data_IF_882047733413
#
_entry.id   IF_882047733413
#
_cell.length_a   1.000
_cell.length_b   1.000
_cell.length_c   1.000
_cell.angle_alpha   90.00
_cell.angle_beta   90.00
_cell.angle_gamma   90.00
#
_symmetry.space_group_name_H-M   'P 1'
#
loop_
_entity.id
_entity.type
_entity.pdbx_description
1 polymer ?
#
# COMPACT_ATOMS: atom_id res chain seq x y z
N UNK A 1 72.94 27.08 18.25
CA UNK A 1 71.70 25.86 18.36
C UNK A 1 70.12 26.56 17.27
N UNK A 2 70.24 26.54 16.01
CA UNK A 2 69.02 26.75 15.34
C UNK A 2 68.70 26.03 14.62
N UNK A 3 67.85 25.06 14.41
CA UNK A 3 67.94 24.09 13.30
C UNK A 3 66.46 24.89 12.58
N UNK A 4 66.98 24.67 11.51
CA UNK A 4 65.30 24.51 10.21
C UNK A 4 64.68 23.53 10.31
N UNK A 5 63.08 24.46 9.67
CA UNK A 5 61.99 23.76 9.64
C UNK A 5 61.25 23.42 8.66
N UNK A 6 61.80 22.91 7.15
CA UNK A 6 61.74 22.95 5.95
C UNK A 6 59.34 22.74 6.13
N UNK A 7 58.63 23.05 5.49
CA UNK A 7 57.45 22.55 5.51
C UNK A 7 56.80 22.15 3.97
N UNK A 8 57.46 21.25 3.52
CA UNK A 8 56.63 20.22 2.11
C UNK A 8 55.45 20.34 2.05
N UNK A 9 54.62 21.03 1.47
CA UNK A 9 53.16 20.82 0.41
C UNK A 9 52.93 19.56 -0.11
N UNK A 10 52.21 18.92 0.42
CA UNK A 10 52.05 17.64 -0.41
C UNK A 10 50.50 18.36 -1.07
N UNK A 11 50.18 18.54 -2.13
CA UNK A 11 49.01 18.26 -3.21
C UNK A 11 48.71 16.74 -3.22
N UNK A 12 47.59 16.59 -3.01
CA UNK A 12 46.64 15.12 -3.23
C UNK A 12 46.00 15.89 -4.07
N UNK A 13 46.38 15.59 -5.30
CA UNK A 13 45.52 15.71 -6.75
C UNK A 13 43.90 14.68 -6.46
N UNK A 14 43.10 14.77 -5.96
CA UNK A 14 42.06 13.77 -6.19
C UNK A 14 41.63 14.04 -7.72
N UNK A 15 41.52 13.31 -8.26
CA UNK A 15 41.13 12.94 -9.61
C UNK A 15 39.90 12.85 -9.42
N UNK A 16 39.10 13.78 -9.73
CA UNK A 16 37.39 13.90 -10.07
C UNK A 16 37.24 12.85 -11.41
N UNK A 17 36.91 11.52 -11.22
CA UNK A 17 36.98 10.89 -12.02
C UNK A 17 35.37 11.21 -12.40
N UNK A 18 35.05 11.81 -13.53
CA UNK A 18 33.45 12.25 -14.08
C UNK A 18 32.59 10.72 -13.86
N UNK A 19 31.88 10.62 -13.48
CA UNK A 19 30.85 9.55 -13.31
C UNK A 19 30.00 10.17 -14.47
N UNK A 20 30.56 9.60 -15.96
CA UNK A 20 29.80 9.61 -16.83
C UNK A 20 28.74 9.11 -16.85
N UNK A 21 27.30 9.23 -16.77
CA UNK A 21 26.20 8.18 -16.87
C UNK A 21 26.36 7.48 -18.07
N UNK A 22 26.91 5.90 -17.10
CA UNK A 22 26.61 4.54 -17.83
C UNK A 22 24.63 4.64 -18.26
N UNK A 23 24.40 5.35 -19.16
CA UNK A 23 23.21 4.27 -19.77
C UNK A 23 23.90 3.24 -20.23
N UNK A 24 23.38 1.99 -19.77
CA UNK A 24 23.51 0.18 -19.75
C UNK A 24 22.87 0.42 -20.99
N UNK A 25 23.21 0.34 -22.10
CA UNK A 25 22.62 -0.31 -23.51
C UNK A 25 22.04 -1.79 -23.52
N UNK A 26 20.98 -1.91 -22.61
CA UNK A 26 19.74 -2.83 -22.98
C UNK A 26 19.46 -3.93 -22.17
N UNK A 27 20.41 -3.57 -21.42
CA UNK A 27 20.19 -4.78 -20.27
C UNK A 27 19.04 -4.81 -19.37
N UNK A 28 17.76 -5.47 -19.18
CA UNK A 28 16.67 -5.68 -18.70
C UNK A 28 17.16 -5.79 -17.17
N UNK A 29 16.26 -5.45 -16.23
CA UNK A 29 15.89 -6.07 -14.36
C UNK A 29 15.15 -7.50 -14.30
N UNK A 30 16.08 -8.40 -13.96
CA UNK A 30 15.52 -9.58 -13.86
C UNK A 30 14.66 -9.89 -12.77
N UNK A 31 15.14 -8.45 -11.55
CA UNK A 31 14.57 -8.83 -10.36
C UNK A 31 14.39 -7.43 -9.70
N UNK A 32 13.31 -6.94 -8.59
CA UNK A 32 12.99 -6.17 -7.81
C UNK A 32 14.13 -5.54 -7.10
N UNK A 33 14.84 -6.66 -6.55
CA UNK A 33 16.15 -6.52 -5.49
C UNK A 33 16.97 -5.90 -6.12
N UNK A 34 17.30 -6.22 -7.39
CA UNK A 34 18.47 -5.45 -8.35
C UNK A 34 17.94 -3.62 -8.21
N UNK A 35 16.86 -3.16 -8.54
CA UNK A 35 16.85 -1.75 -8.25
C UNK A 35 16.30 -0.95 -7.15
N UNK A 36 16.15 -1.93 -6.09
CA UNK A 36 16.62 -1.48 -4.60
C UNK A 36 17.98 -1.04 -4.01
N UNK A 37 18.59 -2.81 -4.89
CA UNK A 37 20.08 -2.23 -4.08
C UNK A 37 20.73 -1.07 -5.15
N UNK A 38 20.44 -1.20 -6.68
CA UNK A 38 21.30 0.15 -7.12
C UNK A 38 20.51 1.22 -6.44
N UNK A 39 19.47 1.41 -6.08
CA UNK A 39 18.54 2.75 -5.89
C UNK A 39 19.43 2.82 -4.41
N UNK A 40 19.86 2.23 -3.35
CA UNK A 40 20.72 2.32 -2.25
C UNK A 40 21.53 2.95 -2.51
N UNK A 41 22.34 2.52 -3.78
CA UNK A 41 23.97 3.34 -4.45
C UNK A 41 23.39 4.97 -4.65
N UNK A 42 22.42 5.40 -5.19
CA UNK A 42 22.50 6.48 -5.70
C UNK A 42 22.45 7.73 -4.83
N UNK A 43 22.92 8.36 -5.23
CA UNK A 43 22.92 9.77 -4.30
C UNK A 43 22.59 10.82 -4.98
N UNK A 44 22.53 11.01 -6.13
CA UNK A 44 21.91 11.96 -6.98
C UNK A 44 20.61 11.42 -7.30
N UNK A 45 19.44 11.97 -6.59
CA UNK A 45 17.80 11.98 -7.32
C UNK A 45 17.41 12.82 -8.33
N UNK A 46 18.13 13.86 -8.42
CA UNK A 46 17.79 14.86 -9.22
C UNK A 46 17.71 14.38 -10.88
N UNK A 47 18.54 13.26 -11.24
CA UNK A 47 18.06 12.77 -12.75
C UNK A 47 16.83 11.57 -13.13
N UNK A 48 16.81 11.47 -13.91
CA UNK A 48 15.45 10.57 -14.11
C UNK A 48 16.31 9.70 -14.63
N UNK A 49 16.41 8.37 -13.72
CA UNK A 49 15.97 7.11 -13.92
C UNK A 49 15.23 5.84 -14.39
N UNK A 50 15.98 5.52 -15.47
CA UNK A 50 14.95 4.35 -16.23
C UNK A 50 15.45 3.16 -15.76
N UNK A 51 14.60 1.59 -15.81
CA UNK A 51 14.91 0.97 -15.16
C UNK A 51 13.82 0.25 -16.15
N UNK A 52 14.23 -1.02 -17.11
CA UNK A 52 13.49 -1.70 -17.71
C UNK A 52 13.42 -2.60 -16.85
N UNK A 53 11.74 -3.24 -16.96
CA UNK A 53 11.68 -4.76 -16.11
C UNK A 53 11.66 -6.16 -17.61
N UNK A 54 12.12 -6.99 -17.37
CA UNK A 54 12.59 -7.98 -18.12
C UNK A 54 10.89 -8.50 -18.85
N UNK A 55 11.28 -8.59 -20.15
CA UNK A 55 9.30 -9.42 -20.35
C UNK A 55 9.49 -10.72 -20.03
N UNK A 56 7.78 -10.58 -19.97
CA UNK A 56 7.20 -12.12 -19.60
C UNK A 56 7.98 -12.61 -18.63
N UNK A 57 8.14 -11.63 -17.39
CA UNK A 57 9.00 -12.00 -15.87
C UNK A 57 7.76 -11.70 -15.11
N UNK A 58 7.73 -12.77 -14.52
CA UNK A 58 6.93 -12.53 -12.98
C UNK A 58 7.87 -12.35 -11.33
N UNK A 59 7.73 -11.22 -10.73
CA UNK A 59 8.44 -10.96 -10.04
C UNK A 59 7.41 -10.96 -9.03
N UNK A 60 7.92 -12.16 -8.11
CA UNK A 60 7.45 -12.30 -7.02
C UNK A 60 7.55 -11.71 -5.43
N UNK A 61 6.87 -10.87 -4.90
CA UNK A 61 6.64 -10.43 -3.60
C UNK A 61 6.40 -10.79 -2.49
N UNK A 62 7.80 -10.72 -1.54
CA UNK A 62 7.51 -11.31 -0.33
C UNK A 62 6.24 -10.95 0.76
N UNK A 63 5.83 -11.67 1.50
CA UNK A 63 5.40 -10.82 3.15
C UNK A 63 5.74 -10.24 3.64
N UNK A 64 5.13 -9.50 4.86
CA UNK A 64 5.77 -9.03 6.08
C UNK A 64 5.41 -10.15 7.21
N UNK A 65 6.44 -10.42 7.83
CA UNK A 65 6.23 -11.30 9.45
C UNK A 65 5.81 -10.49 10.40
N UNK A 66 5.07 -10.95 11.58
CA UNK A 66 4.80 -10.00 12.62
C UNK A 66 5.86 -9.09 12.96
N UNK A 67 7.02 -8.79 12.87
CA UNK A 67 7.85 -7.73 12.61
C UNK A 67 8.43 -6.77 11.77
N UNK A 68 7.46 -7.19 10.54
CA UNK A 68 7.84 -6.49 9.55
C UNK A 68 8.67 -6.75 8.44
N UNK A 69 9.55 -8.10 8.93
CA UNK A 69 9.97 -8.27 7.95
C UNK A 69 10.21 -9.09 6.80
N UNK A 70 10.97 -9.03 5.97
CA UNK A 70 10.90 -9.62 4.23
C UNK A 70 10.49 -11.06 4.49
N UNK A 71 10.06 -11.72 4.34
CA UNK A 71 9.93 -13.29 4.05
C UNK A 71 9.40 -13.64 2.75
N UNK A 72 9.73 -14.80 2.43
CA UNK A 72 9.55 -15.16 1.17
C UNK A 72 9.12 -15.16 -0.35
N UNK A 73 10.41 -13.94 -0.36
CA UNK A 73 10.39 -14.08 -1.79
C UNK A 73 11.11 -12.21 -2.06
N UNK A 74 10.64 -12.03 -3.06
CA UNK A 74 11.38 -10.28 -3.31
C UNK A 74 10.80 -8.93 -2.77
N UNK A 75 12.21 -7.97 -2.39
CA UNK A 75 11.25 -7.08 -1.70
C UNK A 75 10.22 -6.15 -2.26
N UNK A 76 9.46 -5.19 -2.08
CA UNK A 76 8.76 -4.37 -2.38
C UNK A 76 9.56 -3.06 -3.08
N UNK A 77 8.93 -2.71 -4.15
CA UNK A 77 9.31 -1.71 -5.12
C UNK A 77 9.39 -0.47 -4.06
N UNK A 78 10.55 0.11 -3.69
CA UNK A 78 11.48 1.35 -3.25
C UNK A 78 10.80 2.73 -4.36
N UNK A 79 9.94 3.27 -3.70
CA UNK A 79 10.04 5.10 -4.36
C UNK A 79 11.19 6.28 -4.40
N UNK A 80 11.51 6.43 -5.14
CA UNK A 80 12.14 8.08 -5.07
C UNK A 80 11.79 8.53 -6.34
N UNK A 81 12.49 10.30 -6.01
CA UNK A 81 11.84 11.12 -7.07
C UNK A 81 12.72 10.70 -8.56
N UNK A 82 12.25 11.32 -9.32
CA UNK A 82 12.82 11.03 -11.18
C UNK A 82 13.25 9.33 -11.30
N UNK A 83 11.58 9.41 -11.06
CA UNK A 83 11.83 7.55 -11.53
C UNK A 83 10.88 7.02 -12.65
N UNK A 84 11.78 6.29 -13.76
CA UNK A 84 10.91 5.62 -14.28
C UNK A 84 10.81 4.02 -14.38
N UNK A 85 10.16 3.39 -14.51
CA UNK A 85 9.74 1.87 -13.96
C UNK A 85 8.90 1.44 -15.42
N UNK A 86 9.41 0.42 -16.55
CA UNK A 86 8.82 0.10 -17.35
C UNK A 86 8.87 -0.97 -18.10
N UNK A 87 7.84 -1.80 -18.29
CA UNK A 87 8.08 -3.32 -18.83
C UNK A 87 8.83 -3.42 -19.83
N UNK A 88 9.34 -3.75 -20.36
CA UNK A 88 10.27 -4.10 -21.49
C UNK A 88 10.80 -2.41 -22.22
N UNK A 89 11.66 -2.89 -23.41
CA UNK A 89 12.10 -1.54 -23.47
C UNK A 89 11.33 -0.75 -24.17
N UNK A 90 10.09 -1.03 -24.91
CA UNK A 90 9.03 -0.01 -24.98
C UNK A 90 8.02 0.46 -24.24
N UNK A 91 8.01 -0.33 -23.27
CA UNK A 91 6.95 0.19 -22.10
C UNK A 91 5.63 -0.51 -22.03
N UNK A 92 5.22 -1.50 -23.14
CA UNK A 92 4.15 -1.77 -23.40
C UNK A 92 3.77 -3.04 -22.20
N UNK A 93 2.50 -3.56 -21.68
CA UNK A 93 1.68 -4.01 -21.39
C UNK A 93 1.56 -5.39 -21.65
N UNK A 94 1.92 -5.84 -23.24
CA UNK A 94 1.66 -7.05 -23.99
C UNK A 94 3.11 -7.56 -23.63
N UNK A 95 4.30 -6.70 -23.13
CA UNK A 95 5.53 -7.68 -22.65
C UNK A 95 5.45 -8.40 -21.06
N UNK A 96 4.53 -8.37 -20.91
CA UNK A 96 3.81 -9.11 -19.47
C UNK A 96 4.41 -9.47 -18.20
N UNK A 97 5.09 -8.25 -17.97
CA UNK A 97 6.16 -7.80 -16.66
C UNK A 97 4.99 -7.80 -15.58
N UNK A 98 4.88 -9.50 -14.65
CA UNK A 98 3.66 -9.23 -13.72
C UNK A 98 4.48 -8.91 -12.38
N UNK A 99 3.88 -8.10 -11.52
CA UNK A 99 4.36 -8.03 -10.13
C UNK A 99 3.12 -8.48 -9.32
N UNK A 100 3.55 -9.66 -8.50
CA UNK A 100 2.34 -10.40 -7.73
C UNK A 100 2.42 -11.29 -6.16
N UNK A 101 1.69 -11.00 -5.35
CA UNK A 101 1.96 -11.23 -4.16
C UNK A 101 2.21 -10.50 -3.51
N UNK A 102 2.78 -10.37 -2.44
CA UNK A 102 3.31 -10.00 -1.22
C UNK A 102 1.93 -9.27 -0.38
N UNK A 103 2.68 -8.29 0.58
CA UNK A 103 1.99 -7.57 1.18
C UNK A 103 1.58 -6.24 0.46
N UNK A 104 3.06 -5.16 -0.02
CA UNK A 104 2.89 -4.37 -0.27
C UNK A 104 4.00 -4.25 -1.76
N UNK A 105 3.47 -4.24 -2.89
CA UNK A 105 3.96 -4.42 -4.16
C UNK A 105 5.09 -3.19 -4.65
N UNK A 106 4.48 -1.46 -4.03
CA UNK A 106 5.28 -0.57 -4.68
C UNK A 106 5.01 0.52 -3.44
N UNK A 107 6.03 0.40 -2.62
CA UNK A 107 6.00 1.25 -1.75
C UNK A 107 6.55 2.93 -1.98
N UNK A 108 5.86 3.80 -2.11
CA UNK A 108 6.05 5.13 -1.41
C UNK A 108 6.31 5.57 -0.46
N UNK A 109 5.97 4.66 1.50
CA UNK A 109 6.07 5.38 2.63
C UNK A 109 7.85 5.62 2.74
N UNK A 110 7.62 6.08 4.04
CA UNK A 110 8.97 6.48 4.97
C UNK A 110 9.78 4.95 5.39
N UNK A 111 8.56 3.66 5.95
CA UNK A 111 9.01 2.93 6.54
C UNK A 111 10.04 1.80 5.95
N UNK A 112 9.64 1.42 4.56
CA UNK A 112 10.42 0.70 3.70
C UNK A 112 10.89 0.93 2.69
N UNK A 113 10.77 2.33 2.41
CA UNK A 113 11.46 3.06 1.21
C UNK A 113 13.01 4.23 1.96
N UNK A 114 13.70 4.44 0.38
CA UNK A 114 15.22 4.34 0.63
C UNK A 114 14.79 6.04 0.83
N UNK A 115 14.75 6.57 1.83
CA UNK A 115 15.12 7.89 1.93
C UNK A 115 13.50 8.18 3.34
N UNK A 116 13.19 8.84 3.90
CA UNK A 116 12.12 9.52 4.67
C UNK A 116 11.68 10.42 4.49
N UNK A 117 12.28 11.41 3.94
CA UNK A 117 11.84 12.78 4.30
C UNK A 117 11.91 13.58 2.32
N UNK A 118 11.59 12.33 1.46
CA UNK A 118 12.08 12.97 0.02
C UNK A 118 10.66 12.80 -0.67
N UNK A 119 10.22 14.07 -1.10
CA UNK A 119 9.13 14.09 -2.40
C UNK A 119 9.15 13.07 -3.46
N UNK A 120 7.63 12.08 -3.64
CA UNK A 120 7.62 11.07 -5.08
C UNK A 120 7.72 12.01 -6.19
N UNK A 121 8.20 13.44 -6.14
CA UNK A 121 8.19 13.56 -7.37
C UNK A 121 8.31 12.77 -9.13
N UNK A 122 8.00 12.89 -9.84
CA UNK A 122 8.03 12.61 -11.53
C UNK A 122 8.71 11.31 -11.39
N UNK A 123 7.36 10.39 -11.01
CA UNK A 123 7.50 9.05 -11.14
C UNK A 123 6.84 8.21 -12.37
N UNK A 124 7.20 7.50 -12.66
CA UNK A 124 6.61 6.57 -13.77
C UNK A 124 6.20 5.10 -13.77
N UNK A 125 5.26 4.65 -13.86
CA UNK A 125 4.86 3.16 -13.60
C UNK A 125 4.28 3.04 -15.13
N UNK A 126 5.18 2.29 -16.34
CA UNK A 126 4.76 1.69 -17.75
C UNK A 126 4.40 0.35 -18.01
N UNK A 127 3.12 -0.15 -17.74
CA UNK A 127 2.99 -1.74 -18.65
C UNK A 127 3.56 -2.85 -17.62
N UNK A 128 3.05 -2.44 -16.78
CA UNK A 128 2.92 -3.33 -15.27
C UNK A 128 2.02 -4.26 -14.92
N UNK A 129 1.64 -5.31 -14.62
CA UNK A 129 0.41 -5.78 -14.21
C UNK A 129 0.97 -6.14 -12.95
N UNK A 130 -0.51 -5.57 -12.21
CA UNK A 130 -0.12 -6.01 -10.24
C UNK A 130 -1.15 -6.78 -9.90
N UNK A 131 -0.81 -7.77 -9.07
CA UNK A 131 -1.78 -8.65 -9.21
C UNK A 131 -2.01 -9.37 -7.65
N UNK A 132 -2.59 -9.85 -7.28
CA UNK A 132 -2.77 -10.48 -6.22
C UNK A 132 -1.93 -10.03 -4.63
N UNK A 133 -2.08 -8.89 -4.47
CA UNK A 133 -1.72 -8.22 -3.02
C UNK A 133 -2.11 -8.82 -2.09
N UNK A 134 -1.94 -9.22 -1.17
CA UNK A 134 -2.66 -9.20 0.15
C UNK A 134 -2.57 -7.82 1.23
N UNK A 135 -1.89 -6.96 0.75
CA UNK A 135 -2.60 -5.42 1.20
C UNK A 135 -2.81 -4.50 0.53
N UNK A 136 -2.01 -4.13 -0.08
CA UNK A 136 -1.60 -2.93 -1.04
C UNK A 136 -0.65 -3.53 -1.99
N UNK A 137 -1.28 -2.78 -3.32
CA UNK A 137 -0.61 -3.30 -4.67
C UNK A 137 0.45 -2.03 -4.72
N UNK A 138 -0.31 -0.67 -4.40
CA UNK A 138 0.45 0.44 -4.03
C UNK A 138 0.25 1.31 -2.77
N UNK A 139 1.26 1.87 -2.14
CA UNK A 139 0.85 2.34 -0.75
C UNK A 139 2.10 3.98 -0.84
N UNK A 140 1.01 4.98 -0.68
CA UNK A 140 2.12 6.33 -1.05
C UNK A 140 1.56 6.82 0.54
N UNK A 141 2.58 7.79 0.82
CA UNK A 141 2.38 8.56 2.08
C UNK A 141 3.41 9.99 2.17
N UNK A 142 3.83 9.82 1.33
CA UNK A 142 4.52 11.17 0.91
C UNK A 142 4.03 12.02 -0.10
N UNK A 143 4.08 13.42 -0.47
CA UNK A 143 4.25 13.96 -1.01
C UNK A 143 4.31 13.75 -2.92
N UNK A 144 4.09 14.43 -3.60
CA UNK A 144 4.66 14.25 -5.04
C UNK A 144 3.87 14.01 -6.43
N UNK A 145 4.14 13.47 -7.39
CA UNK A 145 4.16 13.11 -8.29
C UNK A 145 3.89 11.25 -9.12
N UNK A 146 2.72 11.00 -9.48
CA UNK A 146 2.82 9.09 -9.76
C UNK A 146 2.43 9.12 -10.51
N UNK A 147 2.65 8.57 -12.11
CA UNK A 147 2.23 8.16 -12.94
C UNK A 147 1.69 6.90 -13.71
N UNK A 148 0.61 6.22 -13.64
CA UNK A 148 0.83 5.11 -14.03
C UNK A 148 0.20 5.17 -15.52
N UNK A 149 0.75 4.22 -16.14
CA UNK A 149 0.17 4.51 -18.28
C UNK A 149 0.84 3.03 -18.47
N UNK A 150 -0.60 2.54 -18.91
CA UNK A 150 -1.13 1.33 -19.41
C UNK A 150 -0.46 0.38 -18.41
N UNK A 151 -0.57 0.85 -17.13
CA UNK A 151 -0.72 -0.68 -16.35
C UNK A 151 -2.15 -1.29 -15.78
N UNK A 152 -1.99 -2.89 -15.40
CA UNK A 152 -3.31 -3.41 -15.12
C UNK A 152 -3.36 -3.64 -13.86
N UNK A 153 -4.29 -3.51 -12.44
CA UNK A 153 -4.87 -3.69 -11.33
C UNK A 153 -5.61 -5.30 -11.57
N UNK A 154 -5.30 -6.17 -10.98
CA UNK A 154 -6.09 -7.52 -11.36
C UNK A 154 -6.00 -8.59 -10.15
N UNK A 155 -7.34 -9.19 -9.97
CA UNK A 155 -7.22 -10.56 -9.36
C UNK A 155 -6.65 -10.04 -7.50
N UNK A 156 -7.00 -8.79 -7.18
CA UNK A 156 -6.19 -8.31 -5.55
C UNK A 156 -7.67 -8.60 -5.25
N UNK A 157 -8.09 -9.77 -4.56
CA UNK A 157 -9.03 -10.82 -3.46
C UNK A 157 -8.84 -10.65 -2.39
N UNK A 158 -7.32 -10.30 -2.01
CA UNK A 158 -7.01 -10.56 -0.61
C UNK A 158 -6.66 -9.17 0.04
N UNK A 159 -6.48 -8.29 -0.85
CA UNK A 159 -5.89 -6.99 -0.45
C UNK A 159 -6.80 -6.15 -0.10
N UNK A 160 -6.16 -5.69 1.26
CA UNK A 160 -7.23 -4.48 2.12
C UNK A 160 -7.64 -3.33 1.27
N UNK A 161 -6.86 -2.75 0.12
CA UNK A 161 -7.12 -2.41 -1.13
C UNK A 161 -6.19 -1.81 -1.69
N UNK A 162 -6.26 -2.18 -3.46
CA UNK A 162 -4.86 -2.15 -4.06
C UNK A 162 -4.33 -1.04 -4.39
N UNK A 163 -4.89 0.28 -4.35
CA UNK A 163 -4.09 1.57 -4.24
C UNK A 163 -4.60 2.33 -2.90
N UNK A 164 -3.47 2.51 -1.80
CA UNK A 164 -4.04 3.48 -1.07
C UNK A 164 -3.18 4.76 -0.70
N UNK A 165 -4.02 5.49 -1.10
CA UNK A 165 -2.77 7.25 -0.76
C UNK A 165 -3.40 7.87 0.34
N UNK A 166 -2.21 7.73 1.40
CA UNK A 166 -2.71 8.30 2.84
C UNK A 166 -1.70 9.72 3.11
N UNK A 167 -1.25 10.55 2.65
CA UNK A 167 -0.71 11.74 2.49
C UNK A 167 -1.35 12.74 2.98
N UNK A 168 -1.03 13.30 4.35
CA UNK A 168 -1.64 14.69 4.84
C UNK A 168 -0.34 15.80 5.43
N UNK A 169 -0.52 16.51 5.41
CA UNK A 169 0.57 17.41 6.28
C UNK A 169 0.08 18.91 6.49
N UNK A 170 -0.79 18.71 7.29
CA UNK A 170 -0.99 19.98 8.13
C UNK A 170 -0.60 21.33 8.13
N UNK A 171 0.92 21.27 8.13
CA UNK A 171 2.24 22.21 8.48
C UNK A 171 2.55 22.71 7.03
N UNK A 172 2.12 21.93 6.21
CA UNK A 172 2.25 22.63 4.48
C UNK A 172 0.69 22.06 4.10
N UNK A 173 0.11 22.88 4.24
CA UNK A 173 -1.60 22.63 3.31
C UNK A 173 -0.93 22.87 1.43
N UNK A 174 -0.13 23.39 1.27
CA UNK A 174 0.36 23.47 -0.24
C UNK A 174 0.95 22.29 -0.58
N UNK A 175 1.36 21.36 -0.23
CA UNK A 175 1.99 20.05 -0.25
C UNK A 175 0.74 19.07 -0.79
N UNK A 176 1.05 18.11 -1.73
CA UNK A 176 -0.23 17.22 -2.54
C UNK A 176 0.89 16.54 -2.89
N UNK A 177 -0.06 15.19 -2.53
CA UNK A 177 0.00 13.69 -3.44
C UNK A 177 -0.75 13.88 -4.72
N UNK A 178 0.05 14.02 -5.95
CA UNK A 178 -0.76 13.50 -7.50
C UNK A 178 -0.30 12.28 -7.87
N UNK A 179 -2.00 11.57 -8.15
CA UNK A 179 -1.76 9.85 -8.72
C UNK A 179 -2.51 10.66 -9.90
N UNK A 180 -1.80 9.79 -11.12
CA UNK A 180 -2.38 10.04 -11.98
C UNK A 180 -2.56 8.06 -13.08
N UNK A 181 -3.80 7.88 -13.30
CA UNK A 181 -3.71 6.72 -13.62
C UNK A 181 -4.38 7.01 -15.96
N UNK A 182 -3.13 6.76 -16.73
CA UNK A 182 -3.74 7.06 -18.00
C UNK A 182 -3.22 6.00 -18.57
N UNK A 183 -4.85 5.06 -19.14
CA UNK A 183 -5.42 3.91 -20.22
C UNK A 183 -5.04 2.39 -19.24
N UNK A 184 -5.21 2.95 -17.92
CA UNK A 184 -4.88 1.68 -16.96
C UNK A 184 -6.36 0.91 -17.39
N UNK A 185 -6.12 -0.28 -16.59
CA UNK A 185 -7.39 -1.45 -16.27
C UNK A 185 -7.52 -1.94 -14.97
N UNK A 186 -8.30 -1.89 -14.45
CA UNK A 186 -8.83 -2.27 -13.11
C UNK A 186 -9.94 -3.55 -12.93
N UNK A 187 -9.42 -4.30 -12.88
CA UNK A 187 -9.94 -5.99 -13.47
C UNK A 187 -9.99 -6.80 -12.45
N UNK A 188 -11.44 -7.25 -12.36
CA UNK A 188 -11.44 -9.00 -11.52
C UNK A 188 -11.26 -8.69 -10.28
N UNK A 189 -10.77 -7.50 -9.65
CA UNK A 189 -10.50 -7.35 -8.11
C UNK A 189 -11.84 -7.48 -7.61
N UNK A 190 -11.88 -7.90 -6.19
CA UNK A 190 -13.03 -7.97 -4.87
C UNK A 190 -12.30 -8.02 -3.84
N UNK A 191 -13.64 -6.98 -3.15
CA UNK A 191 -13.84 -6.42 -1.79
C UNK A 191 -14.22 -7.69 -1.20
N UNK A 192 -13.09 -8.37 0.11
CA UNK A 192 -13.10 -9.50 0.95
C UNK A 192 -14.15 -8.92 2.42
N UNK A 193 -14.22 -7.63 2.53
CA UNK A 193 -15.09 -7.62 3.38
C UNK A 193 -14.19 -6.70 4.66
N UNK A 194 -14.70 -6.59 5.75
CA UNK A 194 -14.08 -6.01 6.79
C UNK A 194 -12.94 -6.91 7.28
N UNK A 195 -11.55 -6.39 7.44
CA UNK A 195 -10.77 -4.58 7.75
C UNK A 195 -10.98 -3.84 6.07
N UNK A 196 -11.06 -4.79 5.59
CA UNK A 196 -10.42 -3.89 4.46
C UNK A 196 -11.23 -2.60 3.91
N UNK A 197 -10.71 -1.41 3.49
CA UNK A 197 -11.30 -0.31 3.23
C UNK A 197 -12.04 -0.83 1.74
N UNK A 198 -13.58 -0.18 1.93
CA UNK A 198 -14.51 -0.92 0.58
C UNK A 198 -14.26 0.00 -0.49
N UNK A 199 -13.12 -0.08 -1.15
CA UNK A 199 -12.88 0.95 -2.22
C UNK A 199 -11.02 0.31 -3.02
N UNK A 200 -11.29 0.21 -4.25
CA UNK A 200 -10.42 -0.20 -5.00
C UNK A 200 -9.10 1.10 -4.71
N UNK A 201 -9.19 1.95 -5.02
CA UNK A 201 -8.56 3.03 -4.95
C UNK A 201 -8.79 4.10 -3.61
N UNK A 202 -8.17 4.63 -2.43
CA UNK A 202 -8.35 5.58 -1.87
C UNK A 202 -7.68 6.66 -1.09
N UNK A 203 -7.86 7.76 -1.35
CA UNK A 203 -7.51 8.89 -1.77
C UNK A 203 -7.71 9.19 0.13
N UNK A 204 -7.51 9.56 1.25
CA UNK A 204 -7.72 9.17 2.67
C UNK A 204 -7.28 10.54 3.17
N UNK A 205 -6.33 11.12 2.22
CA UNK A 205 -5.81 12.69 2.72
C UNK A 205 -6.89 13.91 1.38
N UNK A 206 -6.84 14.92 2.22
CA UNK A 206 -7.80 16.46 1.31
C UNK A 206 -6.48 16.77 0.33
N UNK A 207 -5.17 16.42 0.72
CA UNK A 207 -4.08 16.54 -0.08
C UNK A 207 -3.77 15.30 -1.19
N UNK A 208 -4.68 14.51 -1.44
CA UNK A 208 -4.00 13.24 -2.30
C UNK A 208 -5.48 13.57 -3.35
N UNK A 209 -4.48 14.35 -4.56
CA UNK A 209 -5.18 14.65 -5.70
C UNK A 209 -5.24 12.86 -6.77
N UNK A 210 -6.27 12.73 -6.77
CA UNK A 210 -6.39 11.43 -7.73
C UNK A 210 -6.99 11.69 -9.60
N UNK A 211 -6.32 11.48 -10.53
CA UNK A 211 -6.34 11.71 -11.99
C UNK A 211 -6.40 10.47 -12.56
N UNK A 212 -7.83 10.08 -13.42
CA UNK A 212 -8.31 9.00 -14.03
C UNK A 212 -8.50 9.28 -15.27
N UNK A 213 -7.68 8.88 -16.36
CA UNK A 213 -7.62 9.30 -17.80
C UNK A 213 -7.88 8.08 -18.99
N UNK A 214 -8.92 8.08 -19.22
CA UNK A 214 -9.21 6.74 -20.51
C UNK A 214 -8.76 5.31 -19.46
N UNK A 215 -8.93 5.53 -18.13
CA UNK A 215 -9.08 4.28 -17.54
C UNK A 215 -10.05 3.09 -17.70
N UNK A 216 -9.70 1.84 -17.52
CA UNK A 216 -11.00 1.04 -17.50
C UNK A 216 -11.10 0.37 -16.07
N UNK A 217 -12.41 0.23 -15.45
CA UNK A 217 -12.66 -0.73 -14.51
C UNK A 217 -13.90 -1.64 -14.98
N UNK A 218 -13.39 -2.61 -14.80
CA UNK A 218 -14.09 -3.89 -15.45
C UNK A 218 -14.53 -5.31 -14.65
N UNK A 219 -15.62 -5.80 -14.27
CA UNK A 219 -15.83 -7.13 -13.62
C UNK A 219 -15.35 -6.74 -12.23
N UNK A 220 -15.39 -6.14 -11.46
CA UNK A 220 -14.95 -5.99 -10.16
C UNK A 220 -16.44 -5.86 -9.26
N UNK A 221 -16.12 -7.27 -8.06
CA UNK A 221 -17.16 -7.33 -7.37
C UNK A 221 -16.57 -6.64 -5.71
N UNK A 222 -17.02 -5.35 -5.45
CA UNK A 222 -16.84 -4.96 -4.28
C UNK A 222 -18.02 -5.26 -3.04
N UNK A 223 -19.23 -6.16 -3.72
CA UNK A 223 -19.92 -6.44 -2.88
C UNK A 223 -19.67 -7.57 -2.32
N UNK A 224 -19.25 -7.41 -1.00
CA UNK A 224 -19.22 -8.78 0.02
C UNK A 224 -20.14 -9.33 0.19
N UNK A 225 -20.30 -10.95 -0.11
CA UNK A 225 -21.13 -11.81 0.02
C UNK A 225 -20.45 -12.36 1.01
N UNK A 226 -20.92 -11.74 2.53
CA UNK A 226 -20.74 -12.14 4.22
C UNK A 226 -21.52 -12.94 4.33
N UNK A 227 -22.27 -14.02 4.30
CA UNK A 227 -23.14 -15.39 4.08
C UNK A 227 -24.36 -14.47 3.84
N UNK A 228 -25.82 -15.04 3.64
CA UNK A 228 -26.15 -14.76 3.00
C UNK A 228 -27.61 -14.12 4.05
N UNK A 229 -27.17 -14.36 5.42
CA UNK A 229 -27.70 -13.75 6.96
C UNK A 229 -27.56 -12.80 7.04
N UNK A 230 -26.67 -11.70 6.57
CA UNK A 230 -26.11 -10.24 7.08
C UNK A 230 -26.38 -9.47 5.70
N UNK A 231 -26.82 -8.55 5.39
CA UNK A 231 -27.19 -8.24 4.61
C UNK A 231 -26.47 -6.52 4.96
N UNK A 232 -26.12 -6.72 5.37
CA UNK A 232 -24.98 -4.96 5.58
C UNK A 232 -24.72 -4.78 4.24
N UNK A 233 -26.03 -3.54 3.89
CA UNK A 233 -25.50 -3.09 2.55
C UNK A 233 -23.66 -2.53 2.98
N UNK A 234 -22.62 -2.73 2.31
CA UNK A 234 -21.69 -2.28 2.82
C UNK A 234 -21.26 -1.40 1.72
N UNK A 235 -20.43 -0.46 2.28
CA UNK A 235 -20.29 1.06 1.49
C UNK A 235 -19.04 0.72 0.49
N UNK A 236 -19.40 0.10 -0.42
CA UNK A 236 -18.43 0.13 -1.07
C UNK A 236 -18.59 0.58 -2.63
N UNK A 237 -17.07 1.17 -3.27
CA UNK A 237 -16.52 2.02 -4.25
C UNK A 237 -15.71 1.18 -4.82
N UNK A 238 -15.54 1.69 -5.80
CA UNK A 238 -14.08 1.50 -6.93
C UNK A 238 -12.94 2.45 -6.72
N UNK A 239 -13.54 4.08 -6.54
CA UNK A 239 -12.92 4.86 -6.54
C UNK A 239 -13.53 5.69 -4.73
N UNK A 240 -12.38 6.20 -4.08
CA UNK A 240 -13.11 6.92 -2.95
C UNK A 240 -12.09 7.65 -2.33
N UNK A 241 -12.30 9.05 -2.21
CA UNK A 241 -11.55 9.91 -1.97
C UNK A 241 -11.75 11.20 -1.35
N UNK A 242 -10.92 11.29 -0.35
CA UNK A 242 -10.97 12.98 0.14
C UNK A 242 -10.87 14.42 -0.28
N UNK A 243 -9.74 13.72 -1.24
CA UNK A 243 -8.64 15.57 -2.16
C UNK A 243 -9.78 15.33 -3.08
N UNK A 244 -9.12 16.48 -3.76
CA UNK A 244 -9.30 16.74 -5.77
C UNK A 244 -9.36 15.34 -6.33
N UNK A 245 -10.47 15.05 -7.73
CA UNK A 245 -11.24 14.27 -7.74
C UNK A 245 -11.30 14.52 -9.83
N UNK A 246 -10.24 14.03 -10.41
CA UNK A 246 -10.58 14.42 -11.86
C UNK A 246 -10.80 12.61 -12.70
N UNK A 247 -11.54 13.13 -13.41
CA UNK A 247 -12.23 11.72 -14.39
C UNK A 247 -12.67 11.77 -15.73
N UNK A 248 -11.63 11.30 -16.42
CA UNK A 248 -11.95 12.10 -17.81
C UNK A 248 -11.99 10.66 -18.75
N UNK A 249 -13.16 10.24 -19.20
CA UNK A 249 -12.89 9.61 -20.66
C UNK A 249 -13.01 7.81 -20.07
N UNK A 250 -13.43 7.93 -19.10
CA UNK A 250 -13.21 6.25 -18.35
C UNK A 250 -14.54 5.54 -18.44
N UNK A 251 -14.38 3.91 -18.16
CA UNK A 251 -15.07 3.39 -19.01
C UNK A 251 -15.24 2.34 -17.36
N UNK A 252 -16.85 1.82 -17.13
CA UNK A 252 -17.29 1.53 -16.14
C UNK A 252 -18.10 0.47 -16.68
N UNK A 253 -17.48 -1.09 -16.45
CA UNK A 253 -17.87 -2.22 -16.78
C UNK A 253 -18.48 -3.71 -15.99
N UNK A 254 -19.74 -4.12 -16.21
CA UNK A 254 -19.98 -5.50 -15.24
C UNK A 254 -19.40 -5.25 -13.80
N UNK A 255 -19.65 -3.89 -13.51
CA UNK A 255 -18.86 -3.45 -11.83
C UNK A 255 -20.02 -4.13 -11.00
N UNK A 256 -20.16 -4.71 -9.46
CA UNK A 256 -20.83 -4.95 -8.76
C UNK A 256 -20.76 -4.38 -7.62
N UNK A 257 -21.07 -2.94 -7.45
CA UNK A 257 -20.32 -1.88 -6.46
C UNK A 257 -21.69 -1.86 -5.51
N UNK A 258 -21.46 -1.29 -4.16
CA UNK A 258 -22.49 -1.35 -3.04
C UNK A 258 -22.80 -0.07 -3.14
N UNK A 259 -22.30 1.34 -3.07
CA UNK A 259 -23.06 2.67 -2.80
C UNK A 259 -22.84 3.45 -4.50
N UNK A 260 -22.14 3.49 -4.75
CA UNK A 260 -21.75 4.27 -6.02
C UNK A 260 -20.57 3.65 -6.43
N UNK A 261 -20.14 3.78 -8.42
CA UNK A 261 -18.50 3.57 -8.52
C UNK A 261 -17.23 4.57 -7.63
N UNK A 262 -18.05 5.73 -7.24
CA UNK A 262 -16.90 6.72 -7.01
C UNK A 262 -17.73 7.30 -5.66
N UNK A 263 -17.25 7.45 -4.57
CA UNK A 263 -17.34 8.29 -3.08
C UNK A 263 -16.34 9.37 -3.21
N UNK A 264 -17.24 10.39 -3.10
CA UNK A 264 -16.34 11.68 -2.74
C UNK A 264 -16.54 12.28 -1.13
N UNK A 265 -15.63 12.61 -0.74
CA UNK A 265 -15.99 13.32 0.79
C UNK A 265 -15.33 15.11 0.85
N UNK A 266 -16.13 15.73 -0.15
CA UNK A 266 -15.51 17.11 -0.39
C UNK A 266 -14.10 17.44 -1.59
N UNK A 267 -13.73 18.31 -2.02
CA UNK A 267 -13.11 18.62 -2.93
C UNK A 267 -13.24 19.21 -4.00
N UNK A 268 -12.32 19.50 -5.15
CA UNK A 268 -12.77 19.78 -6.65
C UNK A 268 -12.83 18.82 -7.34
N UNK A 269 -13.71 18.63 -8.05
CA UNK A 269 -14.43 17.20 -8.82
C UNK A 269 -14.77 18.06 -9.87
N UNK A 270 -13.95 17.33 -10.75
CA UNK A 270 -14.13 17.05 -12.48
C UNK A 270 -14.00 15.99 -13.13
N UNK A 271 -15.87 15.58 -13.53
CA UNK A 271 -15.99 14.82 -14.32
C UNK A 271 -16.15 14.98 -16.07
N UNK A 272 -15.50 14.45 -16.62
CA UNK A 272 -15.84 14.28 -18.41
C UNK A 272 -16.08 12.99 -18.81
N UNK A 273 -16.64 13.26 -19.73
CA UNK A 273 -17.11 11.98 -20.52
C UNK A 273 -16.69 10.60 -20.16
N UNK A 274 -17.42 9.87 -18.99
CA UNK A 274 -17.42 9.44 -18.09
C UNK A 274 -18.92 7.95 -18.93
N UNK A 275 -18.16 6.92 -18.88
CA UNK A 275 -19.49 5.91 -19.14
C UNK A 275 -19.63 4.66 -18.98
N UNK A 276 -20.37 4.03 -18.85
CA UNK A 276 -21.35 3.10 -18.03
C UNK A 276 -22.04 1.69 -19.04
N UNK A 277 -21.59 1.11 -18.82
CA UNK A 277 -22.37 -0.56 -19.09
C UNK A 277 -22.49 -1.01 -18.37
N UNK A 278 -23.57 -1.36 -17.53
CA UNK A 278 -23.94 -2.37 -15.87
C UNK A 278 -23.12 -2.33 -14.66
N UNK A 279 -22.33 -1.10 -14.57
CA UNK A 279 -21.68 -0.66 -13.57
C UNK A 279 -22.27 0.40 -12.19
N UNK A 280 -23.84 0.55 -11.94
CA UNK A 280 -24.39 1.24 -11.24
C UNK A 280 -24.16 0.81 -9.46
N UNK A 281 -24.26 1.90 -8.97
CA UNK A 281 -24.57 1.64 -7.53
C UNK A 281 -25.54 1.32 -7.01
N UNK A 282 -25.68 0.81 -5.68
CA UNK A 282 -26.98 0.43 -5.52
C UNK A 282 -27.84 1.60 -5.01
N UNK A 283 -26.95 2.71 -4.43
CA UNK A 283 -27.84 3.99 -4.01
C UNK A 283 -27.57 5.26 -4.91
N UNK A 284 -26.28 5.46 -5.48
CA UNK A 284 -26.01 6.37 -6.57
C UNK A 284 -25.62 5.51 -7.56
N UNK A 285 -25.94 6.19 -9.25
CA UNK A 285 -25.59 5.17 -10.43
C UNK A 285 -23.70 5.74 -10.58
N UNK A 286 -23.63 7.14 -10.38
CA UNK A 286 -22.25 6.77 -10.49
C UNK A 286 -21.47 7.61 -9.42
N UNK A 287 -21.62 8.42 -9.00
CA UNK A 287 -21.09 9.45 -7.99
C UNK A 287 -21.79 9.62 -6.47
N UNK A 288 -21.71 9.36 -5.60
CA UNK A 288 -22.15 9.85 -4.08
C UNK A 288 -20.88 10.83 -3.53
N UNK A 289 -21.52 11.97 -3.26
CA UNK A 289 -20.92 13.50 -3.14
C UNK A 289 -21.39 13.04 -1.45
N UNK A 290 -20.32 13.52 -0.36
CA UNK A 290 -20.54 13.80 0.96
C UNK A 290 -20.34 15.19 1.39
N UNK A 291 -21.58 15.78 1.47
CA UNK A 291 -20.86 17.52 1.70
C UNK A 291 -20.84 17.30 3.59
N UNK A 292 -21.36 16.93 4.44
CA UNK A 292 -20.83 17.01 5.55
C UNK A 292 -21.11 15.58 6.46
N UNK A 293 -20.49 15.44 7.44
CA UNK A 293 -20.22 14.23 8.35
C UNK A 293 -21.54 13.14 8.75
N UNK A 294 -22.60 14.47 8.82
CA UNK A 294 -23.82 13.91 9.08
C UNK A 294 -24.36 13.09 7.94
N UNK A 295 -24.72 13.59 6.81
CA UNK A 295 -24.78 12.88 5.57
C UNK A 295 -23.84 11.70 5.10
N UNK A 296 -22.67 11.42 5.66
CA UNK A 296 -21.48 10.58 5.25
C UNK A 296 -22.04 9.40 6.79
N UNK A 297 -22.27 9.27 8.03
CA UNK A 297 -22.79 8.58 8.69
C UNK A 297 -23.77 8.34 8.63
N UNK A 298 -25.15 9.14 8.06
CA UNK A 298 -26.71 8.76 8.25
C UNK A 298 -26.33 7.74 6.55
N UNK A 299 -25.28 8.35 5.90
CA UNK A 299 -25.24 7.11 4.18
C UNK A 299 -26.05 8.21 3.53
N UNK A 300 -26.33 8.92 3.49
CA UNK A 300 -27.09 9.86 2.56
C UNK A 300 -26.50 11.08 1.58
N UNK A 301 -26.02 10.13 1.10
CA UNK A 301 -25.18 11.04 -0.21
C UNK A 301 -26.06 11.89 -1.24
N UNK A 302 -25.41 12.68 -1.68
CA UNK A 302 -25.77 13.57 -3.26
C UNK A 302 -25.68 12.53 -4.39
N UNK A 303 -26.27 12.12 -5.13
CA UNK A 303 -25.70 11.34 -6.03
C UNK A 303 -26.17 12.23 -7.32
N UNK A 304 -25.01 11.75 -8.13
CA UNK A 304 -24.93 12.14 -9.49
C UNK A 304 -24.83 11.25 -10.45
N UNK A 305 -25.22 11.13 -11.26
CA UNK A 305 -25.38 10.29 -12.71
C UNK A 305 -24.26 10.72 -13.49
N UNK A 306 -24.06 9.57 -14.32
CA UNK A 306 -22.97 9.50 -16.08
C UNK A 306 -23.48 10.40 -16.78
N UNK A 307 -22.57 11.49 -17.23
CA UNK A 307 -23.02 12.13 -18.42
C UNK A 307 -23.43 11.76 -19.23
N UNK A 308 -23.24 10.33 -19.86
CA UNK A 308 -23.51 9.77 -21.22
C UNK A 308 -23.92 8.65 -20.51
N UNK A 309 -25.73 8.20 -20.25
CA UNK A 309 -26.16 7.36 -19.73
C UNK A 309 -26.89 6.96 -21.19
N UNK A 310 -26.62 7.13 -22.34
CA UNK A 310 -27.82 7.36 -23.30
C UNK A 310 -27.33 5.98 -24.76
N UNK A 311 -28.20 5.48 -25.03
CA UNK A 311 -27.68 4.28 -26.32
C UNK A 311 -26.85 4.82 -27.46
N UNK A 312 -25.83 4.61 -27.62
CA UNK A 312 -24.81 4.75 -28.68
C UNK A 312 -23.52 5.23 -28.31
N UNK A 313 -23.36 6.42 -27.10
CA UNK A 313 -21.98 6.16 -26.54
C UNK A 313 -21.07 4.62 -26.18
N UNK A 314 -20.37 4.06 -27.18
CA UNK A 314 -19.40 3.10 -26.69
C UNK A 314 -18.71 3.55 -25.80
N UNK A 315 -18.12 2.97 -25.06
CA UNK A 315 -16.66 3.05 -24.40
C UNK A 315 -15.66 2.99 -24.93
N UNK A 316 -15.07 3.78 -25.45
CA UNK A 316 -13.54 3.71 -25.92
C UNK A 316 -12.73 4.17 -25.30
N UNK A 317 -12.62 3.89 -24.40
CA UNK A 317 -11.15 3.84 -23.24
C UNK A 317 -9.87 2.51 -24.24
N UNK A 318 -9.51 3.23 -24.89
CA UNK A 318 -7.93 2.77 -25.31
C UNK A 318 -7.20 1.94 -24.94
N UNK A 319 -7.65 1.27 -24.04
CA UNK A 319 -7.15 0.19 -22.92
C UNK A 319 -7.38 -0.94 -24.06
N UNK A 320 -5.86 -1.71 -24.45
CA UNK A 320 -6.02 -2.63 -24.95
C UNK A 320 -6.43 -3.42 -23.90
N UNK A 321 -7.25 -5.06 -24.79
CA UNK A 321 -7.59 -5.82 -23.56
C UNK A 321 -6.36 -6.22 -22.89
N UNK A 322 -6.57 -6.82 -21.64
CA UNK A 322 -5.37 -7.02 -20.52
C UNK A 322 -4.91 -8.02 -21.13
N UNK A 323 -3.66 -8.53 -20.33
CA UNK A 323 -2.73 -10.13 -21.26
C UNK A 323 -4.19 -11.15 -21.01
N UNK A 324 -4.40 -12.00 -21.50
CA UNK A 324 -5.33 -12.79 -21.23
C UNK A 324 -4.15 -14.01 -20.56
N UNK A 325 -4.44 -14.02 -19.15
CA UNK A 325 -3.81 -14.93 -18.25
C UNK A 325 -4.08 -16.09 -19.24
N UNK A 326 -3.27 -16.57 -19.75
CA UNK A 326 -3.13 -18.31 -19.91
C UNK A 326 -2.78 -18.78 -18.66
N UNK A 327 -3.62 -19.31 -18.04
CA UNK A 327 -2.94 -20.11 -16.04
C UNK A 327 -1.58 -20.88 -16.69
N UNK A 328 -0.54 -19.58 -16.08
CA UNK A 328 0.91 -20.73 -15.64
C UNK A 328 0.37 -21.30 -14.62
N UNK A 329 0.19 -22.49 -14.67
CA UNK A 329 0.38 -23.36 -13.26
C UNK A 329 1.48 -23.18 -13.02
N UNK A 330 1.51 -22.47 -11.24
CA UNK A 330 2.90 -22.30 -10.96
C UNK A 330 3.38 -23.90 -11.02
N UNK A 331 4.96 -24.13 -10.92
CA UNK A 331 5.69 -24.91 -10.71
C UNK A 331 5.32 -25.21 -9.73
N UNK A 332 4.81 -26.80 -9.29
CA UNK A 332 4.44 -27.06 -7.71
C UNK A 332 5.80 -27.69 -6.86
N UNK A 333 6.90 -27.47 -7.46
CA UNK A 333 8.04 -28.48 -6.78
C UNK A 333 9.25 -27.24 -6.66
N UNK A 334 8.74 -26.75 -5.01
CA UNK A 334 9.97 -26.88 -4.07
C UNK A 334 10.76 -27.92 -4.10
N UNK A 335 11.75 -28.52 -4.04
CA UNK A 335 12.42 -29.82 -4.25
C UNK A 335 12.57 -29.28 -2.51
N UNK A 336 12.19 -30.42 -1.65
CA UNK A 336 12.43 -30.59 -0.37
C UNK A 336 12.81 -31.85 -0.59
N UNK A 337 14.37 -31.92 -0.45
CA UNK A 337 15.58 -32.71 -0.08
C UNK A 337 15.89 -32.03 1.26
N UNK A 338 15.14 -32.87 2.31
CA UNK A 338 15.83 -33.13 3.81
C UNK A 338 16.80 -33.64 3.60
N UNK A 339 17.94 -33.77 4.00
CA UNK A 339 19.33 -35.04 4.07
C UNK A 339 18.47 -35.69 5.30
N UNK A 340 18.16 -36.80 5.16
CA UNK A 340 17.85 -37.89 6.21
C UNK A 340 19.16 -38.65 6.58
N UNK A 341 19.44 -37.97 7.78
CA UNK A 341 20.96 -38.24 8.39
C UNK A 341 20.31 -40.18 9.71
N UNK A 342 20.75 -40.73 8.93
CA UNK A 342 20.41 -42.03 9.55
C UNK A 342 21.54 -42.13 10.85
N UNK A 343 20.97 -42.10 11.96
CA UNK A 343 21.72 -42.76 13.21
C UNK A 343 21.06 -44.13 13.69
N UNK A 344 21.60 -44.81 13.44
CA UNK A 344 21.57 -46.08 14.11
C UNK A 344 21.45 -46.20 15.20
N UNK A 345 20.36 -47.24 15.91
CA UNK A 345 20.92 -47.01 17.35
C UNK A 345 21.46 -48.65 18.17
N UNK A 346 22.19 -47.87 19.20
CA UNK A 346 22.74 -49.23 20.23
C UNK A 346 22.34 -48.94 21.34
N UNK A 347 21.41 -50.39 21.51
CA UNK A 347 21.47 -50.89 22.55
C UNK A 347 22.08 -50.55 24.40
N UNK A 348 21.27 -50.37 25.27
CA UNK A 348 20.81 -51.50 26.53
C UNK A 348 20.82 -51.13 27.53
N UNK A 349 19.11 -50.87 28.40
CA UNK A 349 19.53 -51.49 29.33
C UNK A 349 18.83 -51.15 30.98
N UNK A 350 17.94 -51.44 31.15
CA UNK A 350 17.84 -51.55 32.64
C UNK A 350 16.26 -50.58 33.51
N UNK A 351 15.24 -51.18 33.67
CA UNK A 351 14.22 -50.41 34.41
C UNK A 351 14.55 -50.69 35.55
N UNK A 352 13.78 -49.63 36.90
CA UNK A 352 12.75 -50.81 37.49
C UNK A 352 11.73 -50.22 37.84
N UNK A 353 10.41 -51.25 37.67
CA UNK A 353 8.90 -51.02 38.26
C UNK A 353 8.95 -50.40 39.46
N UNK A 354 8.16 -49.00 39.84
CA UNK A 354 7.36 -48.93 41.29
C UNK A 354 5.99 -48.51 40.95
N UNK A 355 4.88 -49.33 41.63
CA UNK A 355 3.53 -48.95 41.23
C UNK A 355 3.07 -47.68 42.26
N UNK A 356 1.73 -47.57 42.18
CA UNK A 356 0.81 -45.85 42.05
C UNK A 356 0.43 -45.89 43.44
N UNK A 357 0.25 -44.47 43.80
CA UNK A 357 -0.60 -44.30 45.36
C UNK A 357 -0.97 -43.10 44.89
N UNK A 358 -2.07 -42.77 44.97
CA UNK A 358 -3.14 -42.18 45.56
C UNK A 358 -3.20 -40.35 45.62
N UNK A 359 -4.59 -39.72 44.94
CA UNK A 359 -4.72 -38.66 45.15
C UNK A 359 -4.73 -37.78 46.29
N UNK A 360 -4.54 -36.64 46.53
CA UNK A 360 -5.13 -35.69 47.80
C UNK A 360 -6.06 -34.88 46.91
N UNK A 361 -7.37 -34.97 47.36
CA UNK A 361 -8.39 -33.51 47.45
C UNK A 361 -8.09 -32.64 48.50
N UNK A 362 -7.69 -31.34 47.72
CA UNK A 362 -8.05 -30.10 48.60
C UNK A 362 -8.79 -28.66 47.89
N UNK A 363 -9.78 -28.30 49.11
CA UNK A 363 -10.48 -27.93 48.40
C UNK A 363 -10.50 -25.89 48.26
N UNK A 364 -10.96 -25.05 47.53
CA UNK A 364 -11.24 -23.74 47.40
C UNK A 364 -11.14 -23.10 48.81
N UNK A 365 -9.85 -22.01 48.94
CA UNK A 365 -9.72 -21.00 49.52
C UNK A 365 -9.76 -19.42 49.04
N UNK A 366 -11.21 -18.93 50.27
CA UNK A 366 -11.92 -17.92 49.75
C UNK A 366 -10.58 -16.66 49.43
N UNK A 367 -10.87 -16.02 48.92
CA UNK A 367 -9.98 -14.56 48.16
C UNK A 367 -10.43 -13.22 49.75
N UNK A 368 -9.41 -12.58 50.58
CA UNK A 368 -9.19 -11.38 51.26
C UNK A 368 -10.05 -10.24 50.59
N UNK A 369 -10.90 -9.87 51.32
CA UNK A 369 -11.32 -8.20 51.20
C UNK A 369 -10.02 -7.24 51.04
N UNK A 370 -10.31 -6.00 50.60
CA UNK A 370 -9.81 -4.08 50.10
C UNK A 370 -9.26 -3.87 51.62
N UNK A 371 -8.16 -3.16 51.59
CA UNK A 371 -8.36 -2.32 52.49
C UNK A 371 -7.39 -1.09 51.07
N UNK A 372 -6.92 0.26 52.04
CA UNK A 372 -7.72 1.42 51.80
C UNK A 372 -6.48 2.76 51.13
N UNK A 373 -7.33 3.77 50.34
CA UNK A 373 -6.99 5.00 50.06
C UNK A 373 -5.78 5.63 51.24
N UNK A 374 -4.99 6.23 50.66
CA UNK A 374 -4.44 7.64 51.71
C UNK A 374 -4.60 8.89 50.73
N UNK A 375 -5.55 9.86 51.54
CA UNK A 375 -5.17 11.55 51.11
C UNK A 375 -3.94 11.65 51.48
N UNK A 376 -3.62 12.72 51.11
CA UNK A 376 -2.16 13.29 51.99
C UNK A 376 -1.58 14.45 50.93
N UNK A 377 -1.80 15.74 50.98
CA UNK A 377 -1.48 17.02 50.96
C UNK A 377 -0.14 17.37 51.30
N UNK A 378 0.50 17.97 50.36
CA UNK A 378 1.77 19.03 50.66
C UNK A 378 2.63 19.36 49.83
N UNK A 379 3.15 20.95 49.49
CA UNK A 379 4.64 20.88 48.76
C UNK A 379 5.47 21.66 49.27
N UNK A 380 6.21 21.47 49.74
CA UNK A 380 7.49 22.76 49.78
C UNK A 380 8.75 22.43 49.56
N UNK A 381 9.51 23.09 49.05
CA UNK A 381 11.36 23.31 48.51
C UNK A 381 11.98 22.23 47.49
N UNK A 382 12.12 23.03 46.54
CA UNK A 382 13.56 23.79 45.68
C UNK A 382 14.73 23.37 45.39
N UNK A 383 15.12 23.10 44.08
CA UNK A 383 15.87 22.68 43.50
C UNK A 383 17.01 21.77 43.58
N UNK A 384 17.06 21.20 42.05
CA UNK A 384 18.19 21.33 41.65
C UNK A 384 17.96 20.71 40.32
N UNK A 385 18.40 21.04 39.17
CA UNK A 385 19.31 20.84 37.36
C UNK A 385 18.82 19.31 36.99
N UNK A 386 18.07 19.63 35.93
CA UNK A 386 18.18 18.47 34.77
C UNK A 386 17.20 18.51 33.27
N UNK A 387 17.68 19.11 31.93
CA UNK A 387 16.71 19.29 31.15
C UNK A 387 16.02 18.23 30.69
N UNK A 388 15.34 17.75 30.95
CA UNK A 388 14.10 16.61 30.08
C UNK A 388 12.88 17.52 29.42
N UNK A 389 13.34 17.26 28.22
CA UNK A 389 12.83 17.82 27.17
C UNK A 389 11.58 16.57 27.05
N UNK A 390 10.41 17.22 27.70
CA UNK A 390 8.94 16.61 27.85
C UNK A 390 8.40 16.76 26.50
N UNK A 391 8.00 15.97 25.78
CA UNK A 391 7.19 16.74 24.76
C UNK A 391 5.81 17.01 24.45
N UNK A 392 5.82 18.10 24.52
CA UNK A 392 4.78 19.20 24.65
C UNK A 392 3.65 18.25 24.01
N UNK A 393 2.41 18.38 24.06
CA UNK A 393 0.83 17.62 23.23
C UNK A 393 0.86 17.85 22.28
N UNK A 394 0.40 16.85 21.27
CA UNK A 394 -0.53 17.12 20.17
C UNK A 394 -1.63 18.15 20.34
N UNK A 395 -1.62 18.96 19.30
CA UNK A 395 -2.73 20.24 19.45
C UNK A 395 -3.92 19.27 19.06
N UNK A 396 -5.09 19.60 19.94
CA UNK A 396 -6.43 19.03 20.00
C UNK A 396 -7.15 19.38 18.59
N UNK A 397 -7.06 19.03 17.60
CA UNK A 397 -7.78 19.10 16.16
C UNK A 397 -8.91 18.24 16.26
N UNK A 398 -9.88 19.21 16.05
CA UNK A 398 -11.64 18.18 16.27
C UNK A 398 -11.65 17.54 14.81
N UNK A 399 -10.59 17.60 14.31
CA UNK A 399 -10.60 17.04 12.64
C UNK A 399 -9.58 15.88 12.51
N UNK A 400 -9.06 15.32 13.73
CA UNK A 400 -8.13 14.20 13.85
C UNK A 400 -9.16 12.97 14.84
N UNK A 401 -10.19 13.30 15.31
CA UNK A 401 -11.19 12.57 15.72
C UNK A 401 -11.85 11.34 15.16
N UNK A 402 -11.89 11.77 13.74
CA UNK A 402 -12.68 10.71 12.94
C UNK A 402 -12.32 9.51 12.40
N UNK A 403 -10.83 9.71 11.92
CA UNK A 403 -9.97 8.37 12.21
C UNK A 403 -9.59 7.67 12.81
N UNK A 404 -9.46 8.18 14.24
CA UNK A 404 -8.57 7.69 15.28
C UNK A 404 -9.84 6.17 15.88
N UNK A 405 -11.53 6.35 15.54
CA UNK A 405 -11.71 5.15 16.21
C UNK A 405 -11.93 4.00 15.00
N UNK A 406 -11.37 4.34 13.69
CA UNK A 406 -11.66 3.20 12.57
C UNK A 406 -9.99 2.48 12.76
N UNK A 407 -9.00 3.70 12.62
CA UNK A 407 -7.74 2.91 12.99
C UNK A 407 -7.70 2.23 14.28
N UNK A 408 -8.02 2.67 15.54
CA UNK A 408 -7.68 1.90 16.91
C UNK A 408 -8.72 0.97 16.66
N UNK A 409 -9.52 0.45 16.11
CA UNK A 409 -10.49 -0.59 15.90
C UNK A 409 -9.28 -1.60 15.15
N UNK A 410 -8.89 -1.14 14.05
CA UNK A 410 -8.15 -1.85 12.96
C UNK A 410 -6.57 -2.40 13.66
N UNK A 411 -5.89 -1.19 14.59
CA UNK A 411 -4.56 -1.67 15.27
C UNK A 411 -4.92 -2.54 16.06
N UNK A 412 -5.91 -2.66 16.78
CA UNK A 412 -6.42 -3.02 18.55
C UNK A 412 -6.76 -4.66 17.96
N UNK A 413 -6.97 -4.68 16.85
CA UNK A 413 -7.39 -6.88 16.49
C UNK A 413 -6.36 -7.25 16.33
N UNK A 414 -5.28 -6.54 15.76
CA UNK A 414 -3.60 -6.82 15.17
C UNK A 414 -3.24 -7.40 16.36
N UNK A 415 -3.27 -7.53 17.56
CA UNK A 415 -2.55 -7.63 18.65
C UNK A 415 -3.24 -8.77 19.75
N UNK A 416 -4.12 -9.82 18.71
CA UNK A 416 -4.47 -10.66 19.01
C UNK A 416 -5.25 -12.21 18.20
N UNK A 417 -4.70 -11.85 16.79
CA UNK A 417 -4.43 -13.15 15.95
C UNK A 417 -2.93 -12.97 15.58
#
# INVERSE_FOLDING_TARGET
MKFASSTTACLLALGIASLASAQSTGACVETINDIALRESLVTDTSLLRTYTLCSQITHQIGTLDVNYDLVDGQGMLPLRPNMKIQCGVDGKKENNCLITGGDVQVDGTSRFGIGSDVPLDNIEFQGITFQSSSQYSVWLTRPGSVTFTDCVFRDNSQAITPVFLDYFNPSNPASELSVTFNRCLFDANRYFGEPAQPALVVGNGRQNRLIFERTKFTNNNMKTELNATVSRTYRSYLVETNGPLTMTNNCFENNQIGIAPVGVYGGENLFAGNFESMSTGDICPFVSNFETDEQFEANMPRCSAFELSGTGATCQADVPPGPTATPTSMPSSFPSSVPTDTFAPSSTTDAPTLAPTGSPVVAPVAAPNAAPAPDGAGPEAVLTSTPTTTFAGFPDSSDARYLQSLWLLGVALFIWL
#
